data_IF_447435946783
#
_entry.id   IF_447435946783
#
_cell.length_a   1.000
_cell.length_b   1.000
_cell.length_c   1.000
_cell.angle_alpha   90.00
_cell.angle_beta   90.00
_cell.angle_gamma   90.00
#
_symmetry.space_group_name_H-M   'P 1'
#
loop_
_entity.id
_entity.type
_entity.pdbx_description
1 polymer ?
#
# COMPACT_ATOMS: atom_id res chain seq x y z
N UNK A 1 -2.43 7.86 47.63
CA UNK A 1 -1.86 7.96 46.67
C UNK A 1 -1.92 6.98 45.00
N UNK A 2 -2.76 6.95 44.69
CA UNK A 2 -3.29 6.43 43.53
C UNK A 2 -2.78 6.93 42.23
N UNK A 3 -2.03 5.77 41.19
CA UNK A 3 -1.54 6.30 40.07
C UNK A 3 -2.65 6.07 38.55
N UNK A 4 -2.92 7.05 37.99
CA UNK A 4 -4.24 7.08 37.28
C UNK A 4 -3.50 5.90 35.84
N UNK A 5 -4.72 5.69 35.64
CA UNK A 5 -5.22 4.09 34.62
C UNK A 5 -4.02 4.76 33.36
N UNK A 6 -3.33 4.10 32.55
CA UNK A 6 -2.41 3.95 31.23
C UNK A 6 -3.16 4.32 30.37
N UNK A 7 -3.01 5.06 29.54
CA UNK A 7 -3.98 5.62 27.94
C UNK A 7 -3.50 4.48 27.16
N UNK A 8 -4.61 3.62 26.93
CA UNK A 8 -4.98 3.26 25.56
C UNK A 8 -5.07 3.57 24.64
N UNK A 9 -4.04 2.91 23.34
CA UNK A 9 -3.85 3.84 22.08
C UNK A 9 -4.94 3.41 21.44
N UNK A 10 -5.34 4.51 21.15
CA UNK A 10 -6.57 4.24 20.07
C UNK A 10 -6.37 4.24 18.87
N UNK A 11 -6.15 2.91 18.10
CA UNK A 11 -5.73 2.44 16.90
C UNK A 11 -7.15 3.01 15.82
N UNK A 12 -6.74 4.20 14.98
CA UNK A 12 -7.81 4.38 14.12
C UNK A 12 -8.47 3.53 13.24
N UNK A 13 -9.18 3.05 13.98
CA UNK A 13 -9.82 2.13 12.59
C UNK A 13 -10.84 2.63 11.58
N UNK A 14 -10.09 1.95 10.33
CA UNK A 14 -11.10 2.60 9.07
C UNK A 14 -12.62 2.00 9.03
N UNK A 15 -13.17 3.07 8.47
CA UNK A 15 -14.87 3.20 8.45
C UNK A 15 -15.44 1.78 7.61
N UNK A 16 -14.39 0.87 7.49
CA UNK A 16 -14.86 -0.34 6.90
C UNK A 16 -14.42 -1.42 7.50
N UNK A 17 -14.07 -1.34 9.07
CA UNK A 17 -13.58 -2.24 10.19
C UNK A 17 -12.77 -3.58 9.77
N UNK A 18 -12.24 -3.54 8.34
CA UNK A 18 -10.87 -4.09 8.29
C UNK A 18 -9.64 -3.41 8.31
N UNK A 19 -9.20 -3.95 9.67
CA UNK A 19 -7.43 -3.29 10.27
C UNK A 19 -6.50 -3.42 8.88
N UNK A 20 -6.05 -2.20 8.61
CA UNK A 20 -4.87 -1.71 7.64
C UNK A 20 -3.97 -3.01 8.22
N UNK A 21 -3.31 -3.92 7.69
CA UNK A 21 -2.30 -4.74 8.12
C UNK A 21 -0.83 -3.66 8.24
N UNK A 22 -0.27 -3.80 9.20
CA UNK A 22 1.32 -3.40 9.30
C UNK A 22 1.85 -3.21 8.23
N UNK A 23 2.52 -2.29 7.80
CA UNK A 23 2.54 -2.79 6.52
C UNK A 23 4.18 -4.20 6.12
N UNK A 24 4.50 -4.03 7.39
CA UNK A 24 5.46 -5.59 7.35
C UNK A 24 4.89 -6.39 6.89
N UNK A 25 3.57 -6.95 7.01
CA UNK A 25 2.80 -8.34 7.21
C UNK A 25 1.62 -7.94 5.87
N UNK A 26 1.43 -7.16 5.25
CA UNK A 26 0.74 -6.91 4.34
C UNK A 26 0.83 -8.22 3.39
N UNK A 27 0.13 -9.06 2.71
CA UNK A 27 0.26 -10.20 1.97
C UNK A 27 1.10 -9.58 0.25
N UNK A 28 1.01 -10.02 -0.54
CA UNK A 28 1.57 -9.92 -2.03
C UNK A 28 0.78 -10.51 -3.03
N UNK A 29 -0.36 -10.13 -3.50
CA UNK A 29 -1.10 -10.77 -4.46
C UNK A 29 -1.16 -10.78 -6.29
N UNK A 30 -0.93 -11.51 -7.01
CA UNK A 30 -0.14 -11.28 -8.36
C UNK A 30 -0.41 -12.54 -9.11
N UNK A 31 -1.63 -11.87 -9.99
CA UNK A 31 -2.50 -13.08 -11.23
C UNK A 31 -1.42 -12.90 -12.23
N UNK A 32 -0.28 -13.94 -12.49
CA UNK A 32 0.20 -14.32 -13.86
C UNK A 32 -0.13 -15.10 -15.03
N UNK A 33 -1.06 -14.80 -15.69
CA UNK A 33 -1.59 -15.55 -16.63
C UNK A 33 -2.98 -16.75 -16.44
N UNK A 34 -2.25 -18.04 -16.17
CA UNK A 34 -3.21 -19.23 -15.70
C UNK A 34 -3.01 -18.99 -14.00
N UNK A 35 -1.58 -18.51 -13.48
CA UNK A 35 -0.74 -18.54 -11.80
C UNK A 35 -1.63 -17.61 -11.51
N UNK A 36 -2.28 -17.87 -9.96
CA UNK A 36 -2.18 -17.10 -9.13
C UNK A 36 -1.38 -16.81 -7.88
N UNK A 37 -0.26 -15.78 -7.64
CA UNK A 37 0.77 -16.04 -6.99
C UNK A 37 0.53 -15.58 -5.83
N UNK A 38 0.03 -15.78 -4.56
CA UNK A 38 0.00 -15.24 -3.47
C UNK A 38 1.29 -15.24 -2.42
N UNK A 39 1.77 -14.18 -1.39
CA UNK A 39 2.24 -13.93 -0.84
C UNK A 39 2.08 -14.12 0.75
N UNK A 40 2.36 -14.62 1.45
CA UNK A 40 1.77 -14.32 2.51
C UNK A 40 2.36 -13.23 3.60
N UNK A 41 1.81 -12.48 4.78
CA UNK A 41 2.88 -11.40 5.52
C UNK A 41 4.13 -12.37 6.15
N UNK A 42 3.79 -13.38 6.58
CA UNK A 42 5.20 -14.22 6.96
C UNK A 42 6.48 -14.91 5.93
N UNK A 43 5.46 -14.32 4.44
CA UNK A 43 6.54 -14.67 3.36
C UNK A 43 6.57 -16.13 2.88
N UNK A 44 5.21 -16.75 3.54
CA UNK A 44 4.71 -17.93 2.41
C UNK A 44 4.39 -17.71 1.09
N UNK A 45 4.56 -18.42 0.22
CA UNK A 45 4.73 -18.44 -1.45
C UNK A 45 3.66 -19.97 -1.51
N UNK A 46 2.28 -19.41 -2.32
CA UNK A 46 1.30 -20.37 -2.51
C UNK A 46 1.32 -19.81 -4.18
N UNK A 47 0.87 -20.79 -4.88
CA UNK A 47 0.36 -21.12 -6.29
C UNK A 47 -1.46 -21.36 -5.69
N UNK A 48 -2.02 -20.47 -6.12
CA UNK A 48 -4.03 -20.32 -5.51
C UNK A 48 -4.39 -21.01 -6.35
N UNK A 49 -5.73 -21.26 -6.36
CA UNK A 49 -6.70 -21.06 -7.52
C UNK A 49 -7.50 -19.94 -7.41
N UNK A 50 -8.34 -19.56 -8.23
CA UNK A 50 -9.42 -18.42 -8.11
C UNK A 50 -10.42 -18.71 -7.71
N UNK A 51 -10.99 -19.73 -6.60
CA UNK A 51 -11.96 -20.04 -5.10
C UNK A 51 -11.36 -19.67 -3.96
N UNK A 52 -10.14 -19.66 -4.00
CA UNK A 52 -9.32 -19.71 -2.82
C UNK A 52 -8.83 -17.83 -2.96
N UNK A 53 -8.55 -17.55 -3.89
CA UNK A 53 -7.96 -16.36 -4.59
C UNK A 53 -9.25 -15.23 -4.02
N UNK A 54 -10.27 -15.63 -3.72
CA UNK A 54 -11.99 -14.68 -3.80
C UNK A 54 -12.20 -15.15 -2.38
N UNK A 55 -11.58 -16.07 -1.46
CA UNK A 55 -11.51 -15.79 -0.56
C UNK A 55 -10.49 -15.35 0.40
N UNK A 56 -9.28 -15.66 0.11
CA UNK A 56 -8.30 -14.08 0.50
C UNK A 56 -8.35 -12.89 0.22
N UNK A 57 -8.98 -12.38 -0.54
CA UNK A 57 -8.87 -11.12 -1.38
C UNK A 57 -9.92 -10.61 -0.27
N UNK A 58 -11.09 -11.33 0.12
CA UNK A 58 -12.04 -10.65 0.91
C UNK A 58 -11.62 -10.78 2.66
N UNK A 59 -10.50 -11.63 2.79
CA UNK A 59 -10.31 -11.53 4.55
C UNK A 59 -8.86 -10.80 4.73
N UNK A 60 -8.11 -9.92 3.95
CA UNK A 60 -7.10 -9.29 3.60
C UNK A 60 -6.86 -8.12 2.91
N UNK A 61 -6.06 -7.28 3.03
CA UNK A 61 -5.74 -6.40 2.07
C UNK A 61 -4.25 -6.58 1.50
N UNK A 62 -4.71 -7.23 0.17
CA UNK A 62 -2.87 -7.31 -0.62
C UNK A 62 -2.40 -6.15 -1.03
N UNK A 63 -0.61 -6.23 -1.10
CA UNK A 63 -0.39 -5.44 -1.99
C UNK A 63 -0.49 -5.98 -3.56
N UNK A 64 -1.04 -5.11 -4.02
CA UNK A 64 -0.87 -5.65 -5.96
C UNK A 64 -0.46 -4.54 -7.07
N UNK A 65 -0.17 -5.08 -7.75
CA UNK A 65 0.03 -3.76 -9.11
C UNK A 65 -1.17 -3.91 -10.11
N UNK A 66 -1.94 -2.58 -10.36
CA UNK A 66 -2.58 -2.00 -10.35
C UNK A 66 -4.19 -2.99 -11.05
N UNK A 67 -4.81 -2.49 -9.88
CA UNK A 67 -6.08 -3.39 -9.35
C UNK A 67 -7.11 -3.40 -10.20
N UNK A 68 -7.63 -3.15 -11.49
CA UNK A 68 -8.55 -3.90 -12.78
C UNK A 68 -7.57 -4.47 -13.05
N UNK A 69 -6.33 -4.54 -13.35
CA UNK A 69 -5.44 -5.55 -14.31
C UNK A 69 -5.89 -7.41 -13.21
N UNK A 70 -5.74 -6.89 -12.42
CA UNK A 70 -5.58 -8.17 -10.90
C UNK A 70 -6.70 -8.83 -10.84
N UNK A 71 -7.99 -7.59 -10.98
CA UNK A 71 -9.41 -8.14 -11.04
C UNK A 71 -9.53 -9.53 -11.99
N UNK A 72 -9.38 -8.39 -13.48
CA UNK A 72 -9.71 -8.98 -14.56
C UNK A 72 -8.99 -10.76 -14.49
N UNK A 73 -7.94 -10.51 -13.69
CA UNK A 73 -7.03 -12.05 -14.04
C UNK A 73 -7.52 -12.83 -12.89
N UNK A 74 -7.91 -12.27 -11.99
CA UNK A 74 -8.22 -13.45 -10.86
C UNK A 74 -9.36 -13.49 -11.32
N UNK A 75 -10.33 -13.25 -11.75
CA UNK A 75 -12.00 -13.47 -12.19
C UNK A 75 -12.77 -13.21 -10.65
N UNK A 76 -12.32 -12.48 -10.15
CA UNK A 76 -13.08 -11.42 -9.15
C UNK A 76 -12.93 -10.21 -8.50
N UNK A 77 -13.97 -9.06 -7.85
CA UNK A 77 -13.39 -8.33 -7.23
C UNK A 77 -12.52 -7.70 -6.59
N UNK A 78 -11.95 -7.12 -6.08
CA UNK A 78 -10.97 -6.85 -5.08
C UNK A 78 -11.21 -5.58 -4.29
N UNK A 79 -12.44 -5.82 -3.33
CA UNK A 79 -13.02 -4.33 -2.37
C UNK A 79 -11.83 -3.44 -1.91
N UNK A 80 -10.70 -4.10 -1.00
CA UNK A 80 -10.15 -3.35 -0.30
C UNK A 80 -7.85 -3.81 -0.95
N UNK A 81 -7.51 -3.32 -1.45
CA UNK A 81 -5.86 -3.49 -1.86
C UNK A 81 -5.43 -2.28 -1.60
N UNK A 82 -4.08 -2.67 -1.26
CA UNK A 82 -2.35 -1.64 -1.35
C UNK A 82 -2.03 -1.51 -3.06
N UNK A 83 -2.89 -0.80 -3.91
CA UNK A 83 -2.12 -0.97 -5.51
C UNK A 83 -0.80 -0.06 -5.52
N UNK A 84 0.42 0.12 -5.64
CA UNK A 84 1.35 0.24 -5.68
C UNK A 84 1.78 1.45 -6.87
N UNK A 85 0.89 1.08 -7.80
CA UNK A 85 0.43 2.39 -8.78
C UNK A 85 0.28 3.50 -8.64
N UNK A 86 -0.64 3.54 -7.64
CA UNK A 86 -0.92 4.37 -6.80
C UNK A 86 -0.09 5.40 -5.59
N UNK A 87 0.49 4.50 -5.36
CA UNK A 87 1.52 5.00 -4.04
C UNK A 87 2.78 5.14 -5.13
N UNK A 88 2.96 5.14 -6.20
CA UNK A 88 3.89 5.51 -7.31
C UNK A 88 3.63 6.78 -7.77
N UNK A 89 2.69 6.53 -8.21
CA UNK A 89 1.99 7.84 -8.66
C UNK A 89 2.01 9.03 -7.58
N UNK A 90 2.11 8.90 -6.47
CA UNK A 90 1.81 10.12 -5.58
C UNK A 90 3.47 10.38 -5.24
N UNK A 91 4.50 9.47 -4.85
CA UNK A 91 5.76 9.17 -4.37
C UNK A 91 6.86 10.33 -5.75
N UNK A 92 6.09 9.67 -6.85
CA UNK A 92 6.83 10.32 -8.26
C UNK A 92 5.84 11.09 -9.10
N UNK A 93 5.10 11.74 -8.54
CA UNK A 93 4.19 12.31 -9.77
C UNK A 93 4.93 12.90 -11.09
N UNK A 94 3.85 12.93 -12.06
CA UNK A 94 4.43 12.78 -13.43
C UNK A 94 5.14 11.79 -13.76
N UNK A 95 6.14 11.28 -13.75
CA UNK A 95 7.06 10.11 -13.65
C UNK A 95 6.07 8.80 -14.19
N UNK A 96 6.66 8.47 -15.63
CA UNK A 96 5.99 7.59 -16.34
C UNK A 96 6.54 6.07 -15.61
N UNK A 97 5.27 5.31 -15.37
CA UNK A 97 6.01 3.45 -15.29
C UNK A 97 5.08 2.41 -15.79
N UNK A 98 5.49 1.64 -16.17
CA UNK A 98 4.88 0.52 -16.98
C UNK A 98 3.95 -0.16 -15.86
N UNK A 99 2.42 -0.47 -15.92
CA UNK A 99 2.18 -0.77 -14.75
C UNK A 99 1.80 -2.64 -14.77
N UNK A 100 3.20 -3.00 -14.87
CA UNK A 100 3.18 -4.55 -14.57
C UNK A 100 4.74 -4.63 -13.36
N UNK A 101 4.52 -5.77 -12.68
CA UNK A 101 5.62 -5.70 -11.40
C UNK A 101 6.99 -5.66 -12.43
N UNK A 102 7.30 -5.77 -13.52
CA UNK A 102 8.78 -5.51 -13.83
C UNK A 102 8.71 -3.67 -14.48
N UNK A 103 7.84 -3.56 -14.66
CA UNK A 103 7.43 -1.81 -14.60
C UNK A 103 7.81 -1.25 -13.81
N UNK A 104 7.41 -1.86 -12.17
CA UNK A 104 7.68 -0.78 -10.90
C UNK A 104 8.69 -1.15 -10.41
N UNK A 105 9.41 -2.95 -10.85
CA UNK A 105 10.62 -3.10 -10.19
C UNK A 105 12.04 -1.77 -11.15
N UNK A 106 11.79 -1.94 -12.15
CA UNK A 106 12.87 -0.87 -12.87
C UNK A 106 12.21 0.12 -12.31
N UNK A 107 11.28 1.10 -12.65
CA UNK A 107 10.71 2.08 -11.68
C UNK A 107 11.77 2.77 -10.36
N UNK A 108 11.55 1.41 -9.28
CA UNK A 108 12.14 1.79 -7.81
C UNK A 108 13.52 1.39 -7.83
N UNK A 109 13.68 1.12 -9.05
CA UNK A 109 15.45 0.69 -9.04
C UNK A 109 15.80 -0.58 -8.37
N UNK A 110 15.13 -1.54 -8.43
CA UNK A 110 15.20 -3.01 -8.27
C UNK A 110 15.65 -3.77 -10.03
N UNK A 111 16.34 -4.43 -9.67
CA UNK A 111 16.85 -5.59 -10.85
C UNK A 111 15.76 -6.81 -11.05
N UNK A 112 14.69 -6.29 -12.20
CA UNK A 112 13.71 -6.82 -12.28
C UNK A 112 13.52 -8.97 -12.56
N UNK A 113 12.78 -9.38 -11.97
CA UNK A 113 12.66 -10.93 -12.34
C UNK A 113 11.91 -11.37 -12.76
N UNK A 114 12.51 -12.53 -13.40
CA UNK A 114 12.00 -13.05 -14.66
C UNK A 114 11.17 -14.22 -14.34
N UNK A 115 10.93 -15.24 -12.91
CA UNK A 115 9.69 -15.53 -12.50
C UNK A 115 8.74 -14.97 -11.78
N UNK A 116 7.80 -15.85 -11.76
CA UNK A 116 6.46 -15.42 -11.10
C UNK A 116 6.50 -14.94 -9.57
N UNK A 117 7.47 -15.36 -8.86
CA UNK A 117 7.69 -14.93 -7.59
C UNK A 117 8.33 -14.17 -7.63
N UNK A 118 9.01 -13.94 -7.73
CA UNK A 118 10.59 -12.77 -7.98
C UNK A 118 9.61 -11.44 -8.10
N UNK A 119 8.84 -11.89 -9.62
CA UNK A 119 7.52 -10.74 -9.62
C UNK A 119 6.54 -10.30 -8.44
N UNK A 120 6.08 -11.09 -7.80
CA UNK A 120 5.06 -11.13 -6.56
C UNK A 120 6.16 -10.01 -5.63
N UNK A 121 7.41 -10.95 -5.27
CA UNK A 121 8.20 -10.20 -4.26
C UNK A 121 8.62 -8.62 -4.37
N UNK A 122 8.90 -8.02 -5.57
CA UNK A 122 9.16 -7.42 -6.06
C UNK A 122 7.91 -5.89 -5.96
N UNK A 123 6.91 -6.17 -6.31
CA UNK A 123 5.57 -5.54 -5.56
C UNK A 123 6.04 -5.17 -4.09
N UNK A 124 6.23 -6.00 -3.06
CA UNK A 124 6.03 -5.66 -1.57
C UNK A 124 7.37 -4.82 -1.27
N UNK A 125 8.74 -5.16 -1.99
CA UNK A 125 9.98 -4.27 -2.40
C UNK A 125 9.80 -3.14 -2.72
N UNK A 126 8.96 -3.10 -3.86
CA UNK A 126 8.53 -1.70 -4.55
C UNK A 126 8.07 -0.61 -3.36
N UNK A 127 6.70 -1.28 -2.41
CA UNK A 127 6.03 -0.46 -1.54
C UNK A 127 7.05 -0.42 -0.62
N UNK A 128 8.28 -0.84 -0.15
CA UNK A 128 9.21 -0.07 0.96
C UNK A 128 10.09 0.90 0.48
N UNK A 129 10.28 0.49 -0.61
CA UNK A 129 11.17 1.86 -1.33
C UNK A 129 10.57 3.14 -1.64
N UNK A 130 9.18 2.99 -2.04
CA UNK A 130 8.47 4.11 -2.06
C UNK A 130 8.11 4.71 -0.33
N UNK A 131 7.55 3.91 0.17
CA UNK A 131 7.56 4.86 1.78
C UNK A 131 8.56 5.41 2.19
N UNK A 132 10.23 4.72 1.94
CA UNK A 132 11.13 4.86 2.69
C UNK A 132 11.69 6.36 1.79
N UNK A 133 11.32 6.37 0.32
CA UNK A 133 11.76 8.13 -0.17
C UNK A 133 10.96 8.65 0.42
N UNK A 134 9.28 8.92 0.55
CA UNK A 134 9.01 9.23 1.77
C UNK A 134 9.47 10.25 3.22
N UNK A 135 10.08 8.80 3.93
CA UNK A 135 10.34 9.23 4.72
C UNK A 135 11.64 10.29 4.77
N UNK A 136 12.53 9.74 3.84
CA UNK A 136 13.92 10.55 3.30
C UNK A 136 13.59 11.87 2.68
N UNK A 137 12.25 12.25 2.40
CA UNK A 137 11.49 13.46 1.81
C UNK A 137 12.41 14.52 2.64
N UNK A 138 13.26 15.72 1.67
CA UNK A 138 14.12 16.96 2.17
C UNK A 138 12.64 17.60 2.48
N UNK A 139 13.22 18.40 3.50
CA UNK A 139 11.75 19.22 4.75
C UNK A 139 10.80 20.22 3.57
N UNK A 140 11.56 20.79 2.81
CA UNK A 140 10.87 21.89 1.61
C UNK A 140 9.99 21.21 0.71
N UNK A 141 10.06 19.53 0.17
CA UNK A 141 8.86 19.04 -0.44
C UNK A 141 7.93 18.38 1.05
N UNK A 142 8.20 17.93 2.45
CA UNK A 142 7.38 17.39 2.86
C UNK A 142 5.77 18.09 3.24
N UNK A 143 5.79 19.12 3.24
CA UNK A 143 5.01 19.78 3.29
C UNK A 143 3.61 19.94 2.60
N UNK A 144 4.05 20.19 1.22
CA UNK A 144 3.35 20.05 0.05
C UNK A 144 2.79 18.59 -0.32
N UNK A 145 3.92 17.27 0.55
CA UNK A 145 3.41 16.32 0.04
C UNK A 145 2.37 15.80 1.11
N UNK A 146 2.39 16.46 2.54
CA UNK A 146 1.37 16.05 3.66
C UNK A 146 0.18 17.20 3.11
N UNK A 147 0.25 18.37 2.32
CA UNK A 147 -1.13 18.79 2.10
C UNK A 147 -2.17 17.88 0.88
N UNK A 148 -1.48 17.16 0.42
CA UNK A 148 -1.97 16.26 -0.52
C UNK A 148 -2.28 14.94 0.87
N UNK A 149 -1.38 14.17 1.05
CA UNK A 149 -2.22 12.78 1.59
C UNK A 149 -2.81 13.06 2.67
N UNK A 150 -3.15 14.67 3.52
CA UNK A 150 -4.27 14.23 4.16
C UNK A 150 -5.67 14.20 3.81
N UNK A 151 -6.05 15.32 2.65
CA UNK A 151 -7.19 14.92 2.08
C UNK A 151 -7.56 13.62 1.34
N UNK A 152 -6.55 12.67 0.78
CA UNK A 152 -6.36 11.92 0.50
C UNK A 152 -6.62 10.81 1.75
N UNK A 153 -5.89 10.57 2.67
CA UNK A 153 -6.18 9.64 3.73
C UNK A 153 -7.58 9.76 4.16
N UNK A 154 -8.49 11.07 4.21
CA UNK A 154 -9.58 11.24 4.80
C UNK A 154 -10.69 10.77 4.12
N UNK A 155 -10.46 10.85 2.49
CA UNK A 155 -11.08 10.26 1.68
C UNK A 155 -10.81 8.45 1.62
N UNK A 156 -10.43 7.94 2.38
CA UNK A 156 -10.39 6.59 2.77
C UNK A 156 -9.03 6.13 1.67
N UNK A 157 -8.13 6.84 1.27
CA UNK A 157 -7.42 6.10 0.20
C UNK A 157 -6.01 5.37 1.06
N UNK A 158 -6.64 4.09 0.62
CA UNK A 158 -5.77 2.71 1.07
C UNK A 158 -4.10 2.88 2.31
N UNK A 159 -3.69 3.43 1.00
CA UNK A 159 -1.94 4.37 1.46
C UNK A 159 -1.96 5.47 2.49
N UNK A 160 -3.20 5.89 3.15
CA UNK A 160 -3.32 7.03 3.83
C UNK A 160 -2.60 7.34 4.96
N UNK A 161 -2.64 5.97 5.88
CA UNK A 161 -2.31 6.32 7.10
C UNK A 161 -0.43 5.71 7.19
N UNK A 162 -0.34 5.10 5.39
CA UNK A 162 0.89 4.64 5.96
C UNK A 162 2.10 5.83 5.63
N UNK A 163 1.80 6.60 3.96
CA UNK A 163 2.05 7.58 3.55
C UNK A 163 2.11 8.75 4.96
N UNK A 164 1.45 9.37 5.63
CA UNK A 164 1.68 10.17 6.43
C UNK A 164 2.34 9.20 7.41
N UNK A 165 2.45 8.58 7.55
CA UNK A 165 2.92 7.80 8.92
C UNK A 165 5.20 7.86 8.24
N UNK A 166 5.26 7.66 6.67
CA UNK A 166 6.55 7.79 6.27
C UNK A 166 6.98 8.94 6.57
N UNK A 167 5.70 10.42 6.08
CA UNK A 167 6.56 11.58 6.13
C UNK A 167 6.37 12.32 7.36
N UNK A 168 6.08 11.70 8.13
CA UNK A 168 6.30 12.05 9.98
C UNK A 168 5.27 13.20 10.18
N UNK A 169 4.52 12.70 9.83
CA UNK A 169 3.03 13.43 10.27
C UNK A 169 1.97 13.18 12.28
N UNK A 170 2.33 13.89 12.55
CA UNK A 170 1.72 13.80 14.03
C UNK A 170 0.32 14.71 14.45
N UNK A 171 -0.20 13.77 15.02
CA UNK A 171 -1.40 14.00 15.38
C UNK A 171 -2.75 14.16 14.11
N UNK A 172 -3.59 15.00 14.44
CA UNK A 172 -4.38 15.05 13.51
C UNK A 172 -5.26 15.50 12.22
N UNK A 173 -3.61 16.29 12.03
CA UNK A 173 -3.70 17.12 10.72
C UNK A 173 -3.93 18.17 10.77
N UNK A 174 -4.31 19.39 9.44
CA UNK A 174 -4.61 20.29 9.85
C UNK A 174 -5.61 20.97 9.78
N UNK A 175 -6.68 21.87 10.14
CA UNK A 175 -7.59 21.78 10.41
C UNK A 175 -8.37 22.17 9.15
N UNK A 176 -9.39 21.52 8.74
CA UNK A 176 -9.77 21.91 7.63
C UNK A 176 -10.01 23.19 6.58
N UNK A 177 -9.55 24.03 7.19
CA UNK A 177 -9.31 25.08 6.75
C UNK A 177 -8.04 25.81 6.54
N UNK A 178 -6.89 24.75 7.03
CA UNK A 178 -5.99 25.55 6.81
C UNK A 178 -4.89 25.21 5.24
N UNK A 179 -5.71 24.33 4.59
CA UNK A 179 -5.31 24.08 3.02
C UNK A 179 -5.48 24.85 1.91
N UNK A 180 -6.21 26.54 2.57
CA UNK A 180 -6.54 27.54 1.95
C UNK A 180 -5.61 29.16 2.07
N UNK A 181 -5.03 28.77 3.07
CA UNK A 181 -3.84 30.14 3.24
C UNK A 181 -2.71 29.78 2.59
#
# INVERSE_FOLDING_TARGET
MQQPPSDSHISAGNALGIAVPELHSAPAFYPAGTRLIWISGAGEIDSIDRGEAALRLRASVPVICHRRWSEARAGTEIEACLDVMELFAFVRPAQFCVPTPRGIALATGQKPADDLIGQAEALAEAMKRLLQELATLHRNKRGPALSVAWPMARGHWPWGVSVLAALGADGDGPHRYAVYE
#
